data_IF_054586000104
#
_entry.id   IF_054586000104
#
_cell.length_a   1.000
_cell.length_b   1.000
_cell.length_c   1.000
_cell.angle_alpha   90.00
_cell.angle_beta   90.00
_cell.angle_gamma   90.00
#
_symmetry.space_group_name_H-M   'P 1'
#
loop_
_entity.id
_entity.type
_entity.pdbx_description
1 polymer ?
#
# COMPACT_ATOMS: atom_id res chain seq x y z
N UNK A 1 -1.66 -33.90 -1.14
CA UNK A 1 -0.89 -32.40 -0.49
C UNK A 1 -0.58 -31.19 -1.87
N UNK A 2 -1.33 -31.54 -2.69
CA UNK A 2 -0.65 -30.71 -3.57
C UNK A 2 -1.90 -29.19 -3.87
N UNK A 3 -2.81 -29.53 -2.98
CA UNK A 3 -4.25 -28.65 -3.08
C UNK A 3 -3.89 -27.18 -2.45
N UNK A 4 -2.98 -27.64 -1.23
CA UNK A 4 -2.74 -26.61 -0.66
C UNK A 4 -1.57 -24.88 -1.22
N UNK A 5 -0.77 -26.00 -1.99
CA UNK A 5 0.51 -24.86 -2.40
C UNK A 5 -0.18 -24.66 -3.53
N UNK A 6 -0.91 -24.58 -4.07
CA UNK A 6 -2.05 -23.64 -5.25
C UNK A 6 -2.70 -22.82 -4.75
N UNK A 7 -3.57 -23.33 -3.36
CA UNK A 7 -4.27 -21.54 -2.85
C UNK A 7 -3.47 -21.03 -1.85
N UNK A 8 -2.65 -21.28 -1.35
CA UNK A 8 -0.96 -19.81 -0.74
C UNK A 8 -0.71 -19.48 -2.25
N UNK A 9 0.06 -20.18 -3.51
CA UNK A 9 -0.13 -18.91 -4.44
C UNK A 9 -1.54 -17.75 -4.73
N UNK A 10 -2.41 -18.50 -4.90
CA UNK A 10 -3.75 -17.66 -5.28
C UNK A 10 -4.03 -16.32 -3.89
N UNK A 11 -3.62 -17.00 -2.65
CA UNK A 11 -3.83 -16.69 -1.77
C UNK A 11 -2.86 -14.71 -1.46
N UNK A 12 -2.13 -15.78 -2.01
CA UNK A 12 -0.45 -14.42 -2.07
C UNK A 12 -0.98 -13.45 -3.09
N UNK A 13 -1.10 -13.62 -4.43
CA UNK A 13 -1.55 -13.27 -5.52
C UNK A 13 -2.63 -12.01 -5.33
N UNK A 14 -4.10 -12.33 -4.35
CA UNK A 14 -4.81 -11.19 -4.14
C UNK A 14 -4.43 -10.53 -2.87
N UNK A 15 -3.54 -10.86 -2.39
CA UNK A 15 -3.47 -9.94 -1.09
C UNK A 15 -2.41 -9.00 -1.44
N UNK A 16 -1.35 -9.79 -2.75
CA UNK A 16 -0.62 -8.27 -3.33
C UNK A 16 -1.35 -7.89 -4.07
N UNK A 17 -2.47 -7.87 -4.56
CA UNK A 17 -3.46 -6.91 -5.68
C UNK A 17 -3.91 -5.97 -4.65
N UNK A 18 -4.63 -6.49 -3.82
CA UNK A 18 -5.20 -5.59 -2.86
C UNK A 18 -4.33 -4.81 -2.02
N UNK A 19 -2.74 -5.04 -1.61
CA UNK A 19 -1.77 -3.71 -1.04
C UNK A 19 -1.28 -2.94 -2.67
N UNK A 20 -1.67 -3.32 -3.78
CA UNK A 20 -1.25 -2.37 -4.78
C UNK A 20 -2.02 -1.30 -4.63
N UNK A 21 -3.30 -2.06 -4.95
CA UNK A 21 -4.58 -0.53 -4.64
C UNK A 21 -4.46 -0.14 -3.66
N UNK A 22 -4.52 -0.30 -2.46
CA UNK A 22 -4.64 0.77 -1.40
C UNK A 22 -3.78 1.44 -1.14
N UNK A 23 -1.92 0.93 -1.65
CA UNK A 23 -0.75 1.88 -1.43
C UNK A 23 -1.00 3.19 -2.41
N UNK A 24 -1.78 2.56 -3.82
CA UNK A 24 -2.03 3.98 -4.86
C UNK A 24 -3.00 4.45 -4.56
N UNK A 25 -4.20 4.26 -3.77
CA UNK A 25 -5.34 5.41 -3.39
C UNK A 25 -4.83 5.84 -2.36
N UNK A 26 -3.50 5.23 -1.34
CA UNK A 26 -3.50 5.96 -0.35
C UNK A 26 -2.21 7.19 -0.81
N UNK A 27 -1.44 6.85 -1.85
CA UNK A 27 -0.41 8.05 -2.17
C UNK A 27 -1.20 9.06 -2.62
N UNK A 28 -2.32 8.72 -3.73
CA UNK A 28 -3.25 9.96 -4.33
C UNK A 28 -3.81 10.54 -3.85
N UNK A 29 -4.40 10.13 -2.42
CA UNK A 29 -4.85 10.66 -1.65
C UNK A 29 -4.68 12.05 -0.38
N UNK A 30 -3.21 11.16 -0.40
CA UNK A 30 -2.85 11.87 0.21
C UNK A 30 -1.65 13.08 -0.16
N UNK A 31 -1.78 13.29 -1.53
CA UNK A 31 -1.45 14.70 -2.26
C UNK A 31 -2.44 15.81 -2.42
N UNK A 32 -3.48 14.67 -2.85
CA UNK A 32 -4.93 16.26 -2.46
C UNK A 32 -5.11 16.32 -1.50
N UNK A 33 -5.49 16.09 -0.39
CA UNK A 33 -5.70 16.28 0.84
C UNK A 33 -4.79 16.87 1.50
N UNK A 34 -5.89 18.52 2.20
CA UNK A 34 -4.87 19.48 2.82
C UNK A 34 -5.46 19.11 4.03
N UNK A 35 -4.51 19.53 5.44
CA UNK A 35 -5.41 20.24 6.38
C UNK A 35 -4.09 20.84 7.21
N UNK A 36 -4.56 21.60 8.60
CA UNK A 36 -3.28 22.41 8.71
C UNK A 36 -2.44 22.90 7.59
N UNK A 37 -2.91 23.77 6.88
CA UNK A 37 -2.67 24.33 5.89
C UNK A 37 -1.78 24.38 4.91
N UNK A 38 -1.54 22.49 4.30
CA UNK A 38 -0.96 22.01 3.50
C UNK A 38 -1.17 20.63 3.24
N UNK A 39 -1.12 20.26 1.84
CA UNK A 39 -0.88 18.71 1.75
C UNK A 39 -0.53 17.67 2.67
N UNK A 40 -1.25 16.63 3.07
CA UNK A 40 -0.86 15.49 4.34
C UNK A 40 0.17 14.93 3.63
N UNK A 41 0.74 14.94 2.39
CA UNK A 41 1.65 14.05 1.77
C UNK A 41 3.24 14.72 2.21
N UNK A 42 3.04 16.18 2.90
CA UNK A 42 4.07 17.20 3.89
C UNK A 42 4.75 16.05 5.34
N UNK A 43 3.86 15.28 5.91
CA UNK A 43 3.88 15.19 6.98
C UNK A 43 4.62 14.15 7.40
N UNK A 44 6.17 14.44 7.44
CA UNK A 44 6.96 13.20 7.67
C UNK A 44 6.03 11.67 8.04
N UNK A 45 5.28 11.51 8.71
CA UNK A 45 4.78 10.30 9.42
C UNK A 45 4.13 9.62 8.36
N UNK A 46 3.14 10.18 7.67
CA UNK A 46 2.72 9.62 6.77
C UNK A 46 3.89 9.38 5.61
N UNK A 47 4.69 10.27 4.61
CA UNK A 47 5.50 9.67 3.97
C UNK A 47 6.09 8.04 4.52
N UNK A 48 6.83 8.38 5.57
CA UNK A 48 7.55 7.02 6.32
C UNK A 48 6.03 5.92 5.61
N UNK A 49 5.09 6.08 6.32
CA UNK A 49 3.88 4.98 6.23
C UNK A 49 3.83 4.59 4.79
N UNK A 50 3.62 5.29 3.72
CA UNK A 50 4.07 5.19 2.36
C UNK A 50 4.98 4.68 1.66
N UNK A 51 6.53 5.01 2.06
CA UNK A 51 7.80 4.14 2.19
C UNK A 51 7.33 2.90 2.61
N UNK A 52 7.06 2.40 3.67
CA UNK A 52 7.15 1.57 4.40
C UNK A 52 6.18 0.25 3.23
N UNK A 53 4.56 1.19 2.71
CA UNK A 53 4.14 0.16 1.93
C UNK A 53 4.79 0.53 0.31
N UNK A 54 5.47 1.01 0.00
CA UNK A 54 6.21 0.78 -1.12
C UNK A 54 7.22 -0.06 -1.31
N UNK A 55 7.87 -0.21 -0.29
CA UNK A 55 8.88 -1.63 -0.15
C UNK A 55 8.20 -2.71 0.20
N UNK A 56 7.63 -2.50 0.63
CA UNK A 56 6.19 -4.30 1.11
C UNK A 56 6.02 -4.55 -0.06
N UNK A 57 5.84 -3.97 -1.36
CA UNK A 57 5.14 -4.27 -2.24
C UNK A 57 6.53 -4.86 -3.44
N UNK A 58 7.30 -4.02 -3.29
CA UNK A 58 9.02 -4.45 -4.32
C UNK A 58 9.59 -5.87 -3.41
N UNK A 59 9.45 -5.84 -2.13
CA UNK A 59 10.07 -7.56 -2.04
C UNK A 59 9.53 -8.42 -2.26
#
# INVERSE_FOLDING_TARGET
MTAYNGQRVGAATVALGISEGAYRLALDYAQEREQFGRPIAEFQGLQWMLADMSIGLAA
#
